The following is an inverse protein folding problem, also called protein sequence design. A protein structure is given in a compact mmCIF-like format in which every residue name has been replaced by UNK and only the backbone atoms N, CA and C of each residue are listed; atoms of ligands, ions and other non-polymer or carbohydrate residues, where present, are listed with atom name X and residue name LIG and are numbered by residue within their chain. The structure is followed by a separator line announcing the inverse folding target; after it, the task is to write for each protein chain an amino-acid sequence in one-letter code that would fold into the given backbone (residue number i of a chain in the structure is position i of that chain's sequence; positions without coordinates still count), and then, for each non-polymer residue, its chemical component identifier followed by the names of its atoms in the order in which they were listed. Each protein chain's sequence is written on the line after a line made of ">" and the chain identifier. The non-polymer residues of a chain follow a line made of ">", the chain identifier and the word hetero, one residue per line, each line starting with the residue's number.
data_IF_089509771187
#
_entry.id   IF_089509771187
#
_cell.length_a   1.000
_cell.length_b   1.000
_cell.length_c   1.000
_cell.angle_alpha   90.00
_cell.angle_beta   90.00
_cell.angle_gamma   90.00
#
_symmetry.space_group_name_H-M   'P 1'
#
loop_
_entity.id
_entity.type
_entity.pdbx_description
1 polymer ?
#
# COMPACT_ATOMS: atom_id res chain seq x y z
N UNK A 1 30.01 1.98 54.71
CA UNK A 1 30.21 1.26 53.39
C UNK A 1 29.26 0.08 52.68
N UNK A 2 28.18 -0.56 53.67
CA UNK A 2 27.15 -1.47 53.26
C UNK A 2 25.83 -0.88 52.58
N UNK A 3 25.69 0.37 52.93
CA UNK A 3 24.55 1.23 52.33
C UNK A 3 24.63 2.07 51.04
N UNK A 4 26.14 2.17 50.61
CA UNK A 4 26.31 2.78 49.40
C UNK A 4 25.93 2.19 48.54
N UNK A 5 26.49 0.70 48.31
CA UNK A 5 26.25 -0.49 47.77
C UNK A 5 24.83 -0.83 47.20
N UNK A 6 24.15 -0.01 48.33
CA UNK A 6 22.32 -0.40 48.55
C UNK A 6 21.63 0.24 47.48
N UNK A 7 21.98 1.63 47.61
CA UNK A 7 21.39 2.85 46.73
C UNK A 7 22.32 2.74 45.74
N UNK A 8 23.34 2.56 44.86
CA UNK A 8 23.74 2.39 43.61
C UNK A 8 22.87 1.47 42.93
N UNK A 9 22.51 -0.18 43.66
CA UNK A 9 21.64 -0.86 43.38
C UNK A 9 20.39 -0.37 42.89
N UNK A 10 19.76 0.62 43.80
CA UNK A 10 18.77 1.15 43.50
C UNK A 10 18.55 2.28 42.79
N UNK A 11 19.56 3.00 42.42
CA UNK A 11 20.14 3.54 41.20
C UNK A 11 19.65 2.93 39.83
N UNK A 12 20.56 1.69 39.58
CA UNK A 12 20.53 1.10 38.85
C UNK A 12 19.27 0.01 38.22
N UNK A 13 18.84 0.14 39.19
CA UNK A 13 17.16 -0.95 38.98
C UNK A 13 16.21 0.14 38.84
N UNK A 14 15.85 1.45 39.17
CA UNK A 14 15.24 2.80 38.83
C UNK A 14 15.54 3.02 37.44
N UNK A 15 17.04 3.41 36.53
CA UNK A 15 17.51 3.09 35.96
C UNK A 15 16.95 2.21 34.40
N UNK A 16 16.94 1.38 34.49
CA UNK A 16 16.42 0.22 34.30
C UNK A 16 15.16 0.39 33.66
N UNK A 17 14.01 0.84 34.92
CA UNK A 17 12.43 0.87 34.86
C UNK A 17 12.15 2.09 33.95
N UNK A 18 13.07 3.05 34.00
CA UNK A 18 13.05 4.25 33.36
C UNK A 18 13.42 3.96 31.91
N UNK A 19 14.53 3.21 32.12
CA UNK A 19 14.63 2.77 30.31
C UNK A 19 13.30 2.24 29.49
N UNK A 20 13.00 1.52 30.22
CA UNK A 20 11.86 0.64 29.68
C UNK A 20 10.62 1.02 29.71
N UNK A 21 10.62 2.25 30.01
CA UNK A 21 9.52 2.87 30.15
C UNK A 21 9.30 4.63 28.66
N UNK A 22 10.11 4.04 27.90
CA UNK A 22 10.36 4.80 26.70
C UNK A 22 8.78 4.42 25.95
N UNK A 23 7.95 5.53 26.36
CA UNK A 23 6.68 5.42 25.62
C UNK A 23 6.89 5.60 24.19
N UNK A 24 7.15 4.58 23.20
CA UNK A 24 7.08 4.81 21.85
C UNK A 24 5.91 5.90 21.83
N UNK A 25 6.22 6.74 20.99
CA UNK A 25 4.89 7.95 20.62
C UNK A 25 4.15 7.50 19.88
N UNK A 26 2.57 6.90 20.04
CA UNK A 26 2.49 6.14 19.10
C UNK A 26 2.08 7.18 18.22
N UNK A 27 2.77 6.73 16.90
CA UNK A 27 2.89 7.80 15.63
C UNK A 27 1.44 7.76 14.92
N UNK A 28 1.24 8.59 15.05
CA UNK A 28 -0.67 9.46 15.03
C UNK A 28 -1.55 9.05 13.50
N UNK A 29 -1.88 7.12 14.09
CA UNK A 29 -2.51 7.05 12.86
C UNK A 29 -3.92 7.68 13.08
N UNK A 30 -4.26 7.83 11.76
CA UNK A 30 -5.36 8.63 11.44
C UNK A 30 -6.94 7.78 12.17
N UNK A 31 -6.17 6.12 11.99
CA UNK A 31 -7.73 5.39 12.20
C UNK A 31 -7.56 5.40 13.79
N UNK A 32 -8.86 5.53 14.56
CA UNK A 32 -8.58 4.62 15.68
C UNK A 32 -8.69 2.84 15.84
N UNK A 33 -7.76 3.20 16.98
CA UNK A 33 -7.17 1.10 16.39
C UNK A 33 -7.52 0.57 18.19
N UNK A 34 -7.02 -0.02 18.18
CA UNK A 34 -6.86 -1.22 19.51
C UNK A 34 -5.78 -1.67 19.47
N UNK A 35 -5.01 -2.18 20.70
CA UNK A 35 -3.64 -2.50 21.31
C UNK A 35 -3.98 -4.61 20.74
N UNK A 36 -2.91 -4.78 20.23
CA UNK A 36 -2.98 -6.30 20.12
C UNK A 36 -2.15 -7.16 21.49
N UNK A 37 -2.44 -8.53 21.40
CA UNK A 37 -1.61 -9.22 22.39
C UNK A 37 -0.32 -9.58 21.87
N UNK A 38 0.78 -9.79 22.22
CA UNK A 38 2.00 -9.80 21.87
C UNK A 38 2.22 -11.42 20.67
N UNK A 39 1.47 -12.11 20.99
CA UNK A 39 1.79 -13.67 20.11
C UNK A 39 0.96 -13.47 19.16
N UNK A 40 -0.46 -12.65 19.02
CA UNK A 40 -1.16 -12.22 18.20
C UNK A 40 0.10 -11.56 17.02
N UNK A 41 0.58 -10.33 17.38
CA UNK A 41 1.24 -9.93 16.83
C UNK A 41 2.44 -10.34 15.97
N UNK A 42 3.00 -11.70 16.88
CA UNK A 42 4.11 -12.49 16.24
C UNK A 42 3.59 -13.11 15.27
N UNK A 43 2.15 -13.66 15.21
CA UNK A 43 1.43 -14.83 14.28
C UNK A 43 1.14 -13.69 12.73
N UNK A 44 0.17 -12.64 13.46
CA UNK A 44 0.55 -11.62 11.98
C UNK A 44 1.44 -11.17 11.36
N UNK A 45 2.84 -10.70 11.92
CA UNK A 45 4.25 -10.55 11.29
C UNK A 45 4.92 -11.75 10.69
N UNK A 46 4.55 -13.44 10.77
CA UNK A 46 4.66 -14.37 10.44
C UNK A 46 4.21 -14.47 8.94
N UNK A 47 3.16 -14.19 8.70
CA UNK A 47 2.19 -14.26 8.07
C UNK A 47 2.29 -13.14 6.90
N UNK A 48 2.37 -12.29 7.24
CA UNK A 48 2.97 -10.70 6.45
C UNK A 48 4.14 -11.09 5.88
N UNK A 49 5.30 -11.96 6.56
CA UNK A 49 6.92 -11.80 6.10
C UNK A 49 6.93 -10.45 5.12
N UNK A 50 7.40 -9.15 5.78
CA UNK A 50 7.98 -8.37 5.34
C UNK A 50 9.33 -7.57 4.92
N UNK A 51 9.65 -7.45 4.03
CA UNK A 51 11.15 -7.56 3.98
C UNK A 51 11.20 -6.26 3.26
N UNK A 52 12.43 -5.82 3.30
CA UNK A 52 13.36 -4.60 2.75
C UNK A 52 13.64 -4.61 1.55
N UNK A 53 13.20 -3.37 0.58
CA UNK A 53 13.76 -3.48 -0.89
C UNK A 53 14.89 -2.47 -1.17
N UNK A 54 16.08 -2.89 -1.14
CA UNK A 54 17.55 -1.93 -1.29
C UNK A 54 17.08 -1.42 -3.08
N UNK A 55 16.59 -2.37 -3.58
CA UNK A 55 16.73 -2.06 -5.34
C UNK A 55 15.20 -1.79 -5.87
N UNK A 56 14.69 -1.09 -6.69
CA UNK A 56 14.02 -0.81 -7.36
C UNK A 56 13.48 -2.39 -8.57
N UNK A 57 12.13 -2.77 -7.50
CA UNK A 57 11.68 -3.96 -8.25
C UNK A 57 10.75 -3.78 -9.51
N UNK A 58 10.46 -4.71 -10.35
CA UNK A 58 9.80 -4.40 -11.64
C UNK A 58 8.28 -3.81 -11.49
N UNK A 59 8.20 -2.78 -12.09
CA UNK A 59 7.22 -1.68 -11.72
C UNK A 59 6.06 -2.22 -12.28
N UNK A 60 4.83 -2.26 -11.49
CA UNK A 60 3.48 -3.42 -11.56
C UNK A 60 2.58 -2.29 -11.10
N UNK A 61 0.96 -2.27 -11.98
CA UNK A 61 -0.02 -1.54 -11.60
C UNK A 61 -0.29 -0.95 -10.18
N UNK A 62 -0.27 0.37 -10.24
CA UNK A 62 -0.53 0.84 -8.65
C UNK A 62 -2.32 0.28 -7.98
N UNK A 63 -1.89 0.10 -6.94
CA UNK A 63 -3.34 0.09 -6.03
C UNK A 63 -3.57 1.08 -5.30
N UNK A 64 -2.64 1.72 -4.08
CA UNK A 64 -2.61 3.30 -3.81
C UNK A 64 -1.41 3.99 -3.69
N UNK A 65 -1.77 4.69 -3.10
CA UNK A 65 -0.27 5.91 -3.40
C UNK A 65 -0.66 6.78 -1.95
N UNK A 66 0.64 7.28 -1.65
CA UNK A 66 0.39 8.44 -0.46
C UNK A 66 1.55 9.76 -0.75
N UNK A 67 1.24 10.87 -0.26
CA UNK A 67 2.31 11.78 -0.72
C UNK A 67 2.83 12.49 0.75
N UNK A 68 3.60 12.74 1.05
CA UNK A 68 4.20 12.87 2.33
C UNK A 68 4.43 14.54 2.07
N UNK A 69 4.85 15.71 3.11
CA UNK A 69 4.75 17.29 2.78
C UNK A 69 6.01 17.60 2.38
N UNK A 70 7.16 16.81 2.25
CA UNK A 70 8.35 17.12 1.32
C UNK A 70 8.09 16.77 0.33
N UNK A 71 6.96 16.07 -0.44
CA UNK A 71 7.03 15.69 -1.29
C UNK A 71 7.81 14.22 -1.72
N UNK A 72 8.08 13.38 -0.55
CA UNK A 72 8.13 11.93 -0.77
C UNK A 72 7.30 11.11 -1.64
N UNK A 73 7.25 9.91 -1.91
CA UNK A 73 6.18 9.38 -2.42
C UNK A 73 6.27 8.09 -2.03
N UNK A 74 5.33 7.19 -1.59
CA UNK A 74 5.07 5.96 -1.22
C UNK A 74 3.77 5.66 -2.67
N UNK A 75 4.43 4.55 -3.14
CA UNK A 75 3.28 3.31 -4.67
C UNK A 75 3.06 2.47 -3.84
N UNK A 76 2.37 1.94 -3.93
CA UNK A 76 1.55 0.90 -2.95
C UNK A 76 1.36 -0.43 -4.84
N UNK A 77 1.89 -1.15 -4.69
CA UNK A 77 1.50 -2.14 -5.98
C UNK A 77 1.62 -3.65 -5.69
N UNK A 78 0.98 -4.46 -6.94
CA UNK A 78 1.11 -5.87 -6.80
C UNK A 78 -0.06 -6.80 -7.03
N UNK A 79 0.31 -7.77 -7.67
CA UNK A 79 -0.63 -9.02 -7.28
C UNK A 79 -0.86 -9.83 -6.46
N UNK A 80 -2.01 -10.41 -6.68
CA UNK A 80 -2.28 -11.72 -5.69
C UNK A 80 -2.22 -11.20 -4.66
N UNK A 81 -1.26 -12.54 -3.77
CA UNK A 81 -0.76 -12.52 -1.99
C UNK A 81 0.57 -11.23 -2.06
N UNK A 82 1.24 -11.43 -3.14
CA UNK A 82 2.64 -10.63 -2.93
C UNK A 82 2.73 -9.07 -3.61
N UNK A 83 2.65 -8.27 -2.43
CA UNK A 83 2.35 -7.02 -2.68
C UNK A 83 3.78 -6.22 -2.38
N UNK A 84 3.81 -4.97 -2.80
CA UNK A 84 5.09 -4.19 -2.62
C UNK A 84 5.33 -2.46 -2.71
N UNK A 85 5.37 -1.94 -1.52
CA UNK A 85 5.21 -0.54 -1.75
C UNK A 85 6.89 -0.09 -2.00
N UNK A 86 7.03 1.39 -2.78
CA UNK A 86 8.01 2.16 -3.30
C UNK A 86 8.27 2.82 -2.83
N UNK A 87 8.99 3.65 -2.47
CA UNK A 87 9.06 5.00 -2.10
C UNK A 87 10.71 5.79 -2.40
N UNK A 88 9.85 6.79 -3.25
CA UNK A 88 10.62 7.92 -4.69
C UNK A 88 10.86 9.55 -3.53
N UNK A 89 11.66 9.67 -3.86
CA UNK A 89 11.82 10.94 -4.08
C UNK A 89 10.76 11.94 -4.85
N UNK A 90 10.84 13.43 -4.42
CA UNK A 90 9.67 13.92 -5.20
C UNK A 90 10.20 14.33 -6.79
N UNK A 91 11.19 13.91 -7.07
CA UNK A 91 11.85 13.63 -8.59
C UNK A 91 11.69 12.26 -8.84
N UNK A 92 10.96 11.21 -8.48
CA UNK A 92 10.53 9.83 -9.10
C UNK A 92 11.45 8.99 -9.20
N UNK A 93 12.39 9.16 -7.84
CA UNK A 93 13.78 8.38 -8.03
C UNK A 93 13.67 7.44 -6.74
N UNK A 94 13.74 6.21 -7.09
CA UNK A 94 13.41 5.35 -6.19
C UNK A 94 14.51 4.79 -4.79
N UNK A 95 14.52 5.02 -3.76
CA UNK A 95 14.97 5.23 -2.31
C UNK A 95 15.23 3.87 -1.68
N UNK A 96 13.72 3.38 -1.39
CA UNK A 96 13.76 1.73 -0.88
C UNK A 96 11.94 1.79 -1.17
N UNK A 97 12.02 0.46 -0.79
CA UNK A 97 10.91 0.01 -0.52
C UNK A 97 10.82 -1.68 0.52
N UNK A 98 9.62 -1.94 0.31
CA UNK A 98 9.09 -2.97 1.23
C UNK A 98 8.17 -4.20 0.28
N UNK A 99 8.47 -5.59 0.86
CA UNK A 99 7.62 -6.38 0.11
C UNK A 99 7.15 -7.15 1.12
N UNK A 100 5.55 -7.62 1.14
CA UNK A 100 4.79 -8.45 1.92
C UNK A 100 3.85 -9.01 1.43
N UNK A 101 3.33 -9.99 2.24
CA UNK A 101 2.50 -10.74 1.91
C UNK A 101 1.16 -10.74 2.61
N UNK A 102 0.02 -10.58 1.17
CA UNK A 102 -1.83 -9.91 2.11
C UNK A 102 -2.75 -10.54 0.86
N UNK A 103 -3.92 -11.46 1.49
CA UNK A 103 -4.67 -11.63 0.19
C UNK A 103 -5.92 -10.82 -0.55
N UNK A 104 -5.78 -9.77 0.89
CA UNK A 104 -6.37 -8.66 0.38
C UNK A 104 -5.90 -7.06 -0.49
N UNK A 105 -6.98 -6.97 -0.30
CA UNK A 105 -6.58 -5.05 -0.44
C UNK A 105 -5.71 -4.56 0.45
N UNK A 106 -5.20 -3.63 -0.06
CA UNK A 106 -4.01 -2.84 1.51
C UNK A 106 -4.00 -1.29 0.95
N UNK A 107 -3.88 -0.62 1.66
CA UNK A 107 -3.85 0.72 1.72
C UNK A 107 -2.82 1.42 2.67
N UNK A 108 -1.88 2.40 2.43
CA UNK A 108 -0.59 3.05 2.48
C UNK A 108 -0.55 4.54 3.37
N UNK A 109 0.03 5.23 4.03
CA UNK A 109 0.06 6.42 4.04
C UNK A 109 1.91 6.44 4.81
N UNK A 110 1.80 7.71 4.21
CA UNK A 110 3.07 7.96 4.59
C UNK A 110 3.51 9.78 5.37
N UNK A 111 3.65 9.52 6.62
CA UNK A 111 4.05 10.36 7.40
C UNK A 111 5.19 10.65 7.99
N UNK A 112 5.78 11.86 7.84
CA UNK A 112 7.18 12.35 8.35
C UNK A 112 8.07 10.74 7.91
N UNK A 113 8.63 10.24 8.82
CA UNK A 113 9.19 9.24 7.89
C UNK A 113 8.76 7.63 7.87
N UNK A 114 7.40 7.81 8.64
CA UNK A 114 7.15 6.59 8.85
C UNK A 114 5.65 6.00 7.84
N UNK A 115 6.17 4.91 7.47
CA UNK A 115 5.20 3.97 6.66
C UNK A 115 4.01 3.37 7.07
N UNK A 116 2.93 3.71 6.94
CA UNK A 116 1.48 2.99 7.53
C UNK A 116 1.34 2.20 6.28
N UNK A 117 1.25 0.65 6.91
CA UNK A 117 0.58 -0.22 5.93
C UNK A 117 -0.99 -0.80 6.41
N UNK A 118 -1.98 -0.41 5.67
CA UNK A 118 -2.94 -0.65 6.23
C UNK A 118 -3.37 -2.18 5.56
N UNK A 119 -3.98 -3.37 6.39
CA UNK A 119 -4.24 -4.39 5.61
C UNK A 119 -5.88 -4.84 5.67
N UNK A 120 -6.90 -4.57 5.04
CA UNK A 120 -8.14 -4.22 4.62
C UNK A 120 -8.40 -5.48 5.24
N UNK A 121 -8.27 -6.97 4.68
CA UNK A 121 -9.08 -7.64 5.13
C UNK A 121 -8.76 -8.58 6.52
N UNK A 122 -7.48 -7.94 7.33
CA UNK A 122 -7.70 -8.09 8.34
C UNK A 122 -8.00 -7.02 9.61
N UNK A 123 -8.37 -5.85 9.53
CA UNK A 123 -8.36 -4.62 10.07
C UNK A 123 -7.14 -4.39 10.77
N UNK A 124 -6.06 -4.62 10.20
CA UNK A 124 -4.50 -4.70 11.00
C UNK A 124 -3.80 -3.10 10.52
N UNK A 125 -3.09 -2.42 10.68
CA UNK A 125 -2.34 -1.53 10.85
C UNK A 125 -0.72 -1.68 11.27
N UNK A 126 0.02 -1.51 10.62
CA UNK A 126 1.51 -1.54 10.19
C UNK A 126 2.15 -0.49 10.07
N UNK A 127 2.92 -0.14 11.40
CA UNK A 127 3.95 1.49 11.22
C UNK A 127 5.35 0.70 11.18
N UNK A 128 6.15 1.12 9.71
CA UNK A 128 7.64 0.65 9.91
C UNK A 128 8.18 2.28 9.66
N UNK A 129 9.56 2.11 10.08
CA UNK A 129 10.59 2.93 9.62
C UNK A 129 11.59 2.46 8.60
N UNK A 130 12.17 3.47 8.21
CA UNK A 130 12.93 3.76 6.66
C UNK A 130 14.12 2.39 6.72
N UNK A 131 14.33 1.93 7.96
CA UNK A 131 15.45 1.09 8.39
C UNK A 131 15.09 0.02 8.18
N UNK A 132 13.09 -0.36 8.34
CA UNK A 132 12.64 -1.49 8.45
C UNK A 132 12.37 -2.18 9.94
N UNK A 133 12.45 -1.32 11.08
CA UNK A 133 11.95 -1.46 12.13
C UNK A 133 10.32 -1.55 12.20
N UNK A 134 9.43 -2.34 12.74
CA UNK A 134 8.21 -2.27 12.69
C UNK A 134 7.76 -1.70 14.42
N UNK A 135 8.01 -0.55 13.97
CA UNK A 135 7.15 -0.21 15.04
C UNK A 135 6.01 0.01 15.89
N UNK A 136 4.67 -0.65 15.24
CA UNK A 136 3.61 -0.70 15.60
C UNK A 136 2.69 -1.67 14.80
N UNK A 137 1.87 -2.49 15.58
CA UNK A 137 0.74 -3.34 15.01
C UNK A 137 -0.40 -3.16 15.99
N UNK A 138 -1.45 -2.61 15.14
CA UNK A 138 -2.75 -2.44 15.79
C UNK A 138 -3.72 -2.97 15.16
N UNK A 139 -4.74 -2.79 15.86
CA UNK A 139 -6.07 -3.41 15.21
C UNK A 139 -7.20 -2.14 14.59
N UNK A 140 -7.38 -2.38 13.37
CA UNK A 140 -8.28 -1.04 13.25
C UNK A 140 -9.67 -1.17 13.87
N UNK A 141 -10.32 -0.67 14.30
CA UNK A 141 -11.74 -0.61 14.79
C UNK A 141 -12.55 -0.32 13.56
N UNK A 142 -14.02 -0.91 13.52
CA UNK A 142 -14.81 -1.08 12.31
C UNK A 142 -15.72 0.22 12.95
N UNK A 143 -15.46 1.15 13.02
CA UNK A 143 -16.30 2.75 12.94
C UNK A 143 -16.49 3.33 11.90
N UNK A 144 -18.00 4.09 11.88
CA UNK A 144 -17.86 5.02 10.74
C UNK A 144 -16.90 5.51 10.60
N UNK A 145 -16.14 6.26 11.22
CA UNK A 145 -14.98 7.54 10.87
C UNK A 145 -13.61 6.99 10.67
N UNK A 146 -13.50 5.24 10.84
CA UNK A 146 -12.81 4.50 10.18
C UNK A 146 -13.07 4.62 8.49
N UNK A 147 -14.22 4.34 8.71
CA UNK A 147 -14.86 3.73 7.11
C UNK A 147 -14.74 4.90 6.24
N UNK A 148 -14.99 5.74 6.63
CA UNK A 148 -15.14 7.10 5.82
C UNK A 148 -13.62 7.57 5.80
N UNK A 149 -12.56 7.41 6.46
CA UNK A 149 -11.22 7.63 6.46
C UNK A 149 -10.78 6.58 5.12
N UNK A 150 -11.34 5.32 5.12
CA UNK A 150 -10.96 4.53 3.86
C UNK A 150 -10.90 5.18 2.47
N UNK A 151 -12.29 5.57 2.58
CA UNK A 151 -12.69 5.82 1.04
C UNK A 151 -12.15 7.24 0.94
N UNK A 152 -12.18 8.18 1.40
CA UNK A 152 -11.50 9.65 1.47
C UNK A 152 -9.91 9.87 1.24
N UNK A 153 -9.46 9.31 1.99
CA UNK A 153 -8.01 9.48 2.14
C UNK A 153 -6.94 8.37 1.51
N UNK A 154 -7.45 7.11 2.74
CA UNK A 154 -6.31 5.99 2.01
C UNK A 154 -6.28 5.66 0.85
N UNK A 155 -7.81 5.68 -0.18
CA UNK A 155 -8.05 5.20 -1.05
C UNK A 155 -8.41 6.16 -2.33
N UNK A 156 -7.61 7.31 -1.67
CA UNK A 156 -8.06 8.51 -2.58
C UNK A 156 -6.82 8.57 -4.18
N UNK A 157 -7.64 9.24 -4.73
CA UNK A 157 -6.80 8.61 -6.21
C UNK A 157 -6.26 10.16 -6.79
N UNK A 158 -6.74 11.03 -5.51
CA UNK A 158 -6.07 12.19 -5.97
C UNK A 158 -5.52 13.32 -4.45
N UNK A 159 -4.48 13.21 -4.55
CA UNK A 159 -3.74 13.92 -3.44
C UNK A 159 -2.82 15.60 -3.71
N UNK A 160 -3.26 16.72 -2.87
CA UNK A 160 -2.96 17.62 -3.02
C UNK A 160 -2.17 18.36 -2.08
N UNK A 161 -0.83 19.00 -2.22
CA UNK A 161 -0.26 19.41 -1.33
C UNK A 161 -0.04 21.06 -1.86
N UNK A 162 0.49 21.91 -1.22
CA UNK A 162 0.33 23.11 -1.51
C UNK A 162 1.19 23.75 -2.85
N UNK A 163 1.93 22.55 -3.44
CA UNK A 163 2.77 23.07 -4.54
C UNK A 163 2.13 22.73 -6.11
N UNK A 164 1.49 21.12 -5.51
CA UNK A 164 1.47 20.56 -6.73
C UNK A 164 -0.03 19.34 -6.48
N UNK A 165 0.12 18.57 -7.63
CA UNK A 165 -1.29 17.85 -7.33
C UNK A 165 -0.81 16.28 -8.10
N UNK A 166 -1.39 15.59 -7.00
CA UNK A 166 -1.10 14.39 -7.64
C UNK A 166 -1.80 12.87 -7.67
N UNK A 167 -1.80 12.53 -9.50
CA UNK A 167 -3.29 11.69 -9.67
C UNK A 167 -2.84 10.41 -10.17
N UNK A 168 -3.42 9.71 -9.49
CA UNK A 168 -3.07 7.82 -9.97
C UNK A 168 -4.19 8.14 -11.15
N UNK A 169 -3.78 7.43 -12.13
CA UNK A 169 -5.23 7.36 -13.05
C UNK A 169 -4.71 6.15 -14.26
N UNK A 170 -5.47 6.08 -15.31
CA UNK A 170 -5.26 4.80 -16.33
C UNK A 170 -5.25 5.80 -17.89
N UNK A 171 -4.79 5.13 -18.75
CA UNK A 171 -4.50 5.71 -20.37
C UNK A 171 -5.42 4.50 -21.03
N UNK A 172 -6.35 4.07 -20.67
CA UNK A 172 -6.73 3.10 -21.79
C UNK A 172 -8.40 3.74 -22.48
N UNK A 173 -8.36 4.83 -22.48
CA UNK A 173 -9.42 5.58 -23.34
C UNK A 173 -10.84 4.95 -22.56
N UNK A 174 -11.60 4.64 -23.68
CA UNK A 174 -13.24 3.95 -23.39
C UNK A 174 -12.47 2.88 -22.51
N UNK A 175 -11.80 1.54 -22.68
CA UNK A 175 -11.48 0.42 -21.87
C UNK A 175 -10.96 0.83 -20.04
N UNK A 176 -11.19 2.26 -19.46
CA UNK A 176 -10.80 2.55 -18.08
C UNK A 176 -12.08 1.87 -17.54
N UNK A 177 -12.61 1.62 -18.03
CA UNK A 177 -13.76 1.08 -17.31
C UNK A 177 -13.35 -0.73 -16.82
N UNK A 178 -12.89 -1.35 -17.28
CA UNK A 178 -12.28 -2.29 -17.43
C UNK A 178 -11.39 -2.54 -16.32
N UNK A 179 -10.11 -1.95 -15.55
CA UNK A 179 -9.04 -1.48 -15.12
C UNK A 179 -9.66 -1.26 -13.48
N UNK A 180 -9.03 -2.07 -12.89
CA UNK A 180 -9.65 -2.41 -11.02
C UNK A 180 -8.26 -2.00 -10.56
N UNK A 181 -7.19 -1.09 -11.40
CA UNK A 181 -6.10 -0.77 -10.82
C UNK A 181 -5.49 0.39 -11.35
N UNK A 182 -4.45 1.34 -11.37
CA UNK A 182 -4.36 2.25 -12.15
C UNK A 182 -2.87 2.16 -12.89
N UNK A 183 -2.48 2.85 -13.82
CA UNK A 183 -1.13 2.39 -14.55
C UNK A 183 -0.20 3.82 -14.38
N UNK A 184 -0.93 4.98 -14.12
CA UNK A 184 0.01 6.20 -14.16
C UNK A 184 0.01 6.77 -13.25
N UNK A 185 1.35 7.41 -12.22
CA UNK A 185 0.81 8.98 -11.50
C UNK A 185 1.65 9.66 -11.55
N UNK A 186 0.85 10.60 -11.95
CA UNK A 186 1.42 12.11 -12.34
C UNK A 186 1.37 13.59 -10.90
N UNK A 187 2.76 13.83 -11.51
CA UNK A 187 2.26 15.15 -10.40
C UNK A 187 1.89 16.14 -11.74
N UNK A 188 1.47 17.45 -11.08
CA UNK A 188 1.61 18.62 -11.93
C UNK A 188 1.95 19.83 -10.86
N UNK A 189 2.24 21.11 -11.27
CA UNK A 189 2.38 21.81 -10.50
C UNK A 189 1.59 23.32 -10.42
N UNK A 190 1.12 24.19 -10.10
CA UNK A 190 0.48 25.02 -9.81
C UNK A 190 0.67 26.30 -11.12
N UNK A 191 1.62 25.73 -12.23
CA UNK A 191 1.41 26.59 -13.56
C UNK A 191 0.46 25.50 -14.10
N UNK A 192 0.32 24.02 -14.39
CA UNK A 192 -0.12 22.95 -15.00
C UNK A 192 0.41 22.32 -15.90
N UNK A 193 1.86 22.29 -15.43
CA UNK A 193 2.92 21.59 -16.05
C UNK A 193 2.90 20.49 -15.48
N UNK A 194 2.47 19.10 -15.84
CA UNK A 194 2.15 17.25 -15.67
C UNK A 194 3.89 16.85 -16.05
N UNK A 195 4.31 16.14 -14.81
CA UNK A 195 5.39 14.93 -14.86
C UNK A 195 4.73 13.82 -14.10
N UNK A 196 5.03 12.80 -15.03
CA UNK A 196 5.25 11.57 -15.11
C UNK A 196 6.17 10.73 -13.86
N UNK A 197 5.47 10.41 -12.43
CA UNK A 197 6.49 9.25 -11.83
C UNK A 197 6.48 8.58 -12.08
N UNK A 198 5.30 7.52 -12.16
CA UNK A 198 5.31 6.18 -12.08
C UNK A 198 4.58 5.95 -13.52
N UNK A 199 4.73 5.40 -14.31
CA UNK A 199 4.41 4.81 -15.83
C UNK A 199 4.56 3.00 -15.99
N UNK A 200 3.25 2.61 -15.97
CA UNK A 200 3.09 0.93 -16.22
C UNK A 200 2.08 0.70 -17.33
N UNK A 201 1.76 1.41 -17.93
CA UNK A 201 0.66 1.86 -18.54
C UNK A 201 0.60 0.81 -20.07
N UNK A 202 2.17 0.23 -20.71
CA UNK A 202 2.13 -0.80 -21.30
C UNK A 202 1.83 -1.96 -21.17
N UNK A 203 2.10 -2.05 -19.92
CA UNK A 203 1.84 -3.34 -19.15
C UNK A 203 0.01 -4.33 -19.01
N UNK A 204 -0.15 -2.07 -18.21
CA UNK A 204 -1.49 -2.72 -18.32
C UNK A 204 -2.75 -2.45 -19.22
N UNK A 205 -1.89 -2.02 -20.58
CA UNK A 205 -2.69 -1.93 -22.38
C UNK A 205 -2.42 -3.67 -22.25
N UNK A 206 -2.16 -3.96 -22.25
CA UNK A 206 -1.09 -5.49 -22.54
C UNK A 206 -2.23 -6.95 -22.15
N UNK A 207 -2.35 -6.92 -20.72
CA UNK A 207 -2.99 -7.18 -19.79
C UNK A 207 -4.67 -6.91 -20.39
N UNK A 208 -5.08 -6.07 -20.53
CA UNK A 208 -6.53 -5.33 -20.79
C UNK A 208 -7.01 -6.01 -22.27
N UNK A 209 -6.16 -5.79 -23.16
CA UNK A 209 -6.49 -6.18 -24.97
C UNK A 209 -5.86 -7.56 -24.93
N UNK A 210 -4.90 -8.16 -24.16
CA UNK A 210 -5.17 -9.51 -24.32
C UNK A 210 -6.28 -10.99 -23.74
N UNK A 211 -6.71 -9.95 -22.55
CA UNK A 211 -8.13 -10.52 -21.88
C UNK A 211 -9.18 -9.80 -23.02
N UNK A 212 -9.58 -8.74 -23.58
CA UNK A 212 -10.76 -8.76 -24.14
C UNK A 212 -10.47 -9.54 -25.64
N UNK A 213 -9.06 -9.68 -26.68
CA UNK A 213 -8.51 -10.99 -27.27
C UNK A 213 -9.35 -12.01 -27.25
N UNK A 214 -8.96 -12.73 -25.27
CA UNK A 214 -9.51 -13.93 -25.52
C UNK A 214 -10.78 -13.88 -25.35
N UNK A 215 -11.98 -13.01 -24.95
CA UNK A 215 -13.32 -12.65 -24.69
C UNK A 215 -13.81 -13.14 -26.19
N UNK A 216 -13.16 -12.18 -26.96
CA UNK A 216 -13.66 -12.34 -28.67
C UNK A 216 -13.59 -13.58 -28.82
N UNK A 217 -12.14 -14.23 -28.90
CA UNK A 217 -12.10 -15.31 -29.58
C UNK A 217 -13.10 -16.40 -28.89
N UNK A 218 -14.00 -16.61 -27.58
CA UNK A 218 -14.44 -17.78 -26.96
C UNK A 218 -15.94 -17.02 -27.64
N UNK A 219 -16.38 -16.04 -27.67
CA UNK A 219 -17.49 -15.95 -28.12
C UNK A 219 -17.79 -16.24 -29.46
N UNK A 220 -16.72 -15.67 -30.06
CA UNK A 220 -16.55 -16.57 -32.06
C UNK A 220 -16.91 -18.02 -31.82
N UNK A 221 -16.01 -18.70 -31.05
CA UNK A 221 -16.44 -20.17 -30.87
C UNK A 221 -17.60 -20.46 -30.80
N UNK A 222 -18.15 -20.25 -29.53
CA UNK A 222 -19.66 -19.87 -29.46
C UNK A 222 -20.45 -19.61 -29.83
N UNK A 223 -20.79 -18.87 -31.08
CA UNK A 223 -21.24 -18.14 -31.88
C UNK A 223 -21.44 -19.49 -33.01
N UNK A 224 -19.97 -19.95 -33.56
CA UNK A 224 -19.75 -20.77 -34.75
C UNK A 224 -20.27 -22.44 -33.94
N UNK A 225 -20.14 -22.63 -32.82
CA UNK A 225 -20.75 -23.62 -32.30
C UNK A 225 -22.37 -23.82 -32.56
N UNK A 226 -22.62 -22.47 -31.82
CA UNK A 226 -24.26 -22.61 -32.43
C UNK A 226 -24.85 -22.57 -33.42
N UNK A 227 -23.84 -21.65 -34.16
CA UNK A 227 -24.75 -22.06 -35.69
C UNK A 227 -24.43 -23.42 -36.19
N UNK A 228 -23.68 -24.23 -36.10
CA UNK A 228 -23.28 -24.99 -36.81
C UNK A 228 -24.36 -26.67 -36.12
N UNK A 229 -24.61 -26.27 -34.77
CA UNK A 229 -25.87 -27.21 -34.17
C UNK A 229 -27.30 -27.05 -35.00
N UNK A 230 -27.33 -25.48 -35.15
CA UNK A 230 -29.00 -25.01 -36.06
C UNK A 230 -28.85 -25.69 -37.02
N UNK A 231 -27.95 -25.61 -37.86
CA UNK A 231 -27.45 -25.96 -39.69
C UNK A 231 -27.60 -27.67 -39.44
N UNK A 232 -27.22 -28.62 -38.36
CA UNK A 232 -27.58 -29.76 -38.46
C UNK A 232 -28.82 -30.39 -37.43
N UNK A 233 -29.60 -29.42 -37.62
CA UNK A 233 -31.15 -29.53 -36.92
C UNK A 233 -32.26 -29.04 -37.85
N UNK A 234 -31.70 -29.01 -38.82
CA UNK A 234 -32.53 -28.63 -40.42
C UNK A 234 -32.76 -29.35 -41.53
N UNK A 235 -31.51 -30.34 -41.49
CA UNK A 235 -30.64 -31.51 -41.83
C UNK A 235 -31.76 -33.22 -42.13
#
# INVERSE_FOLDING_TARGET
>A
MKNSRNIVALICILLVVISGMIAVSAADIAFSTESLEQEEIETILSNINITKLSNEPSKKVIQCFSVNTDGTIAVGCGSYNKKTVCIYNSEGIFQYGYSFQTAGSFGIELKEDILYIYFVRSDIALAIDPDGQINSVTRIQNTIENNSYWNHSVFSTKISTEQYEYVIKNNLGIFNVFASSYSLLTKTDVYGNETVIYDVNNTQQFRVYSTLFFIVVFLSIGVYTLFFRLRKSRL
#
